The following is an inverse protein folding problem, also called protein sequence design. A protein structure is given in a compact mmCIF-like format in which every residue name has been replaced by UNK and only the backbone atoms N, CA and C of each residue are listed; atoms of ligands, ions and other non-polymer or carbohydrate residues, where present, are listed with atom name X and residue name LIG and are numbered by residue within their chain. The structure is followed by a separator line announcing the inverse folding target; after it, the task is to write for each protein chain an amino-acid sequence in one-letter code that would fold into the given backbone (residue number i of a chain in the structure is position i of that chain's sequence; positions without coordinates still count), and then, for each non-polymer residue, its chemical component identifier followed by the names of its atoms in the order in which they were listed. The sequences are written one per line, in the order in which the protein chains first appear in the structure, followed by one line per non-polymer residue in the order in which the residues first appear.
data_IF_983384258472
#
_entry.id   IF_983384258472
#
_cell.length_a   1.000
_cell.length_b   1.000
_cell.length_c   1.000
_cell.angle_alpha   90.00
_cell.angle_beta   90.00
_cell.angle_gamma   90.00
#
_symmetry.space_group_name_H-M   'P 1'
#
loop_
_entity.id
_entity.type
_entity.pdbx_description
1 polymer ?
#
# COMPACT_ATOMS: atom_id res chain seq x y z
N UNK A 1 -16.24 -1.78 -6.42
CA UNK A 1 -15.13 -1.00 -7.28
C UNK A 1 -14.48 -1.99 -8.09
N UNK A 2 -13.89 -1.82 -9.00
CA UNK A 2 -13.42 -2.38 -10.01
C UNK A 2 -12.01 -1.74 -10.76
N UNK A 3 -11.22 -1.81 -10.16
CA UNK A 3 -9.80 -1.64 -10.85
C UNK A 3 -8.67 -2.53 -11.58
N UNK A 4 -8.90 -2.07 -12.79
CA UNK A 4 -8.07 -2.45 -14.19
C UNK A 4 -6.69 -1.55 -14.58
N UNK A 5 -5.30 -2.24 -13.89
CA UNK A 5 -4.29 -1.36 -14.39
C UNK A 5 -3.57 -2.54 -14.51
N UNK A 6 -2.63 -2.67 -16.38
CA UNK A 6 -1.88 -3.66 -16.73
C UNK A 6 -0.53 -3.11 -16.18
N UNK A 7 0.07 -4.27 -16.54
CA UNK A 7 1.71 -4.10 -16.02
C UNK A 7 2.27 -3.15 -17.37
N UNK A 8 3.06 -2.04 -17.30
CA UNK A 8 3.96 -1.16 -18.10
C UNK A 8 4.20 -2.25 -19.23
N UNK A 9 4.05 -2.68 -20.54
CA UNK A 9 4.69 -3.46 -21.28
C UNK A 9 5.71 -2.53 -22.27
N UNK A 10 6.97 -2.35 -21.94
CA UNK A 10 7.74 -2.01 -23.22
C UNK A 10 8.12 -3.46 -23.90
N UNK A 11 7.65 -3.47 -25.05
CA UNK A 11 7.74 -4.45 -25.93
C UNK A 11 8.37 -3.58 -27.01
N UNK A 12 9.74 -2.99 -26.94
CA UNK A 12 10.49 -2.56 -27.62
C UNK A 12 12.11 -3.64 -27.42
N UNK A 13 11.99 -4.36 -29.19
CA UNK A 13 13.00 -5.36 -29.32
C UNK A 13 14.14 -4.21 -30.04
N UNK A 14 15.34 -3.92 -29.12
CA UNK A 14 16.03 -3.38 -29.80
C UNK A 14 16.90 -4.19 -30.93
N UNK A 15 17.41 -3.50 -31.75
CA UNK A 15 18.62 -4.15 -33.11
C UNK A 15 19.59 -4.74 -32.40
N UNK A 16 19.97 -3.95 -31.35
CA UNK A 16 21.27 -4.08 -31.05
C UNK A 16 21.01 -6.07 -30.06
N UNK A 17 19.91 -5.98 -29.21
CA UNK A 17 20.00 -6.92 -28.59
C UNK A 17 19.62 -8.57 -29.79
N UNK A 18 19.22 -7.94 -30.70
CA UNK A 18 19.30 -9.16 -31.68
C UNK A 18 20.77 -9.34 -32.54
N UNK A 19 20.83 -8.49 -32.75
CA UNK A 19 22.50 -8.37 -32.88
C UNK A 19 23.78 -9.46 -31.69
N UNK A 20 23.34 -8.97 -30.83
CA UNK A 20 24.40 -9.00 -29.92
C UNK A 20 23.91 -11.29 -29.17
N UNK A 21 22.72 -11.59 -29.59
CA UNK A 21 22.22 -12.69 -29.56
C UNK A 21 22.71 -13.75 -31.21
N UNK A 22 22.44 -12.84 -31.95
CA UNK A 22 23.20 -13.75 -33.47
C UNK A 22 24.38 -13.56 -33.20
N UNK A 23 25.29 -12.90 -32.89
CA UNK A 23 27.13 -12.57 -32.31
C UNK A 23 27.10 -13.38 -31.44
N UNK A 24 26.61 -14.54 -30.35
CA UNK A 24 26.77 -14.84 -29.55
C UNK A 24 28.18 -15.58 -28.97
N UNK A 25 29.11 -15.75 -30.08
CA UNK A 25 30.32 -16.59 -29.87
C UNK A 25 31.36 -15.31 -29.65
N UNK A 26 31.11 -14.17 -29.36
CA UNK A 26 32.24 -13.04 -29.68
C UNK A 26 31.60 -11.52 -28.60
N UNK A 27 32.45 -11.02 -28.11
CA UNK A 27 31.73 -9.14 -27.66
C UNK A 27 31.87 -8.41 -28.88
N UNK A 28 31.05 -7.97 -28.94
CA UNK A 28 30.96 -6.76 -29.94
C UNK A 28 31.28 -5.40 -29.39
N UNK A 29 31.44 -4.82 -30.85
CA UNK A 29 31.57 -3.38 -30.31
C UNK A 29 31.14 -2.53 -31.31
N UNK A 30 29.95 -1.72 -30.41
CA UNK A 30 28.68 -1.06 -31.33
C UNK A 30 29.29 -0.12 -32.62
N UNK A 31 30.55 0.49 -32.49
CA UNK A 31 31.09 1.14 -33.33
C UNK A 31 31.30 -0.02 -34.87
N UNK A 32 31.45 -1.02 -34.78
CA UNK A 32 31.70 -2.03 -36.08
C UNK A 32 30.74 -2.02 -37.38
N UNK A 33 31.56 -1.38 -38.49
CA UNK A 33 30.53 -1.34 -39.50
C UNK A 33 29.68 -2.72 -39.85
N UNK A 34 30.02 -3.81 -39.29
CA UNK A 34 28.94 -4.63 -39.47
C UNK A 34 27.74 -4.64 -38.57
N UNK A 35 27.72 -3.85 -37.11
CA UNK A 35 26.72 -3.80 -36.55
C UNK A 35 25.68 -2.58 -36.94
N UNK A 36 26.68 -1.47 -37.56
CA UNK A 36 25.78 -0.73 -38.03
C UNK A 36 25.13 -0.81 -38.93
N UNK A 37 25.53 -1.50 -39.97
CA UNK A 37 24.56 -2.45 -40.95
C UNK A 37 23.82 -3.31 -40.55
N UNK A 38 23.74 -4.18 -39.76
CA UNK A 38 22.79 -4.77 -39.14
C UNK A 38 21.78 -3.90 -38.53
N UNK A 39 22.08 -3.20 -38.15
CA UNK A 39 21.39 -2.31 -37.01
C UNK A 39 20.55 -1.32 -38.20
N UNK A 40 20.93 -0.58 -39.38
CA UNK A 40 20.16 -0.41 -40.13
C UNK A 40 18.91 -0.91 -40.71
N UNK A 41 19.28 -2.23 -40.96
CA UNK A 41 18.57 -3.47 -41.17
C UNK A 41 17.59 -3.36 -40.58
N UNK A 42 17.88 -4.28 -39.51
CA UNK A 42 16.61 -4.45 -38.25
C UNK A 42 15.77 -3.57 -37.53
N UNK A 43 16.29 -2.24 -37.66
CA UNK A 43 15.57 -0.98 -37.41
C UNK A 43 14.14 -1.11 -37.71
N UNK A 44 13.83 -0.88 -39.18
CA UNK A 44 12.53 -0.51 -39.27
C UNK A 44 11.91 -1.83 -39.05
N UNK A 45 12.42 -3.12 -39.20
CA UNK A 45 11.35 -4.23 -38.48
C UNK A 45 10.88 -4.04 -37.27
N UNK A 46 12.26 -3.42 -36.34
CA UNK A 46 11.84 -3.53 -35.14
C UNK A 46 10.54 -2.12 -34.86
N UNK A 47 10.97 -1.07 -35.30
CA UNK A 47 9.62 -0.44 -35.96
C UNK A 47 8.51 -0.68 -35.60
N UNK A 48 8.64 -1.54 -37.06
CA UNK A 48 6.90 -2.22 -37.61
C UNK A 48 6.86 -2.69 -36.45
N UNK A 49 7.21 -4.17 -35.55
CA UNK A 49 6.76 -4.89 -34.64
C UNK A 49 6.57 -4.21 -33.41
N UNK A 50 7.13 -3.40 -32.73
CA UNK A 50 6.88 -2.31 -32.04
C UNK A 50 5.59 -1.56 -32.42
N UNK A 51 4.99 -0.83 -33.29
CA UNK A 51 3.99 -0.31 -33.57
C UNK A 51 2.47 -1.66 -33.41
N UNK A 52 3.08 -2.64 -34.13
CA UNK A 52 1.57 -3.60 -34.25
C UNK A 52 1.66 -4.06 -32.75
N UNK A 53 2.95 -4.13 -31.65
CA UNK A 53 2.94 -4.61 -30.53
C UNK A 53 1.95 -3.77 -29.64
N UNK A 54 1.87 -2.08 -30.13
CA UNK A 54 1.16 -1.32 -29.06
C UNK A 54 -0.26 -1.16 -29.72
N UNK A 55 -0.41 -1.38 -30.77
CA UNK A 55 -1.60 -1.50 -31.33
C UNK A 55 -2.26 -3.17 -30.39
N UNK A 56 -1.58 -4.17 -30.31
CA UNK A 56 -2.08 -5.26 -29.39
C UNK A 56 -2.45 -5.28 -27.64
N UNK A 57 -1.73 -4.61 -27.64
CA UNK A 57 -1.04 -4.24 -26.12
C UNK A 57 -1.40 -2.83 -25.43
N UNK A 58 -2.70 -2.46 -25.44
CA UNK A 58 -2.77 -1.31 -25.09
C UNK A 58 -3.10 -1.17 -23.42
N UNK A 59 -2.06 0.13 -23.23
CA UNK A 59 -2.01 0.71 -21.73
C UNK A 59 -3.73 0.86 -21.21
N UNK A 60 -3.93 0.04 -20.36
CA UNK A 60 -5.65 -0.15 -19.61
C UNK A 60 -5.31 0.43 -18.13
N UNK A 61 -5.87 1.72 -18.47
CA UNK A 61 -6.12 2.25 -16.63
C UNK A 61 -7.59 2.45 -16.66
N UNK A 62 -7.99 1.83 -16.23
CA UNK A 62 -9.43 2.15 -15.90
C UNK A 62 -10.45 1.68 -14.40
N UNK A 63 -10.56 2.92 -13.88
CA UNK A 63 -11.20 2.69 -12.82
C UNK A 63 -12.73 2.87 -12.80
N UNK A 64 -13.59 1.73 -12.43
CA UNK A 64 -14.78 2.01 -12.02
C UNK A 64 -15.13 2.00 -10.46
N UNK A 65 -16.01 2.99 -10.31
CA UNK A 65 -16.91 3.05 -8.94
C UNK A 65 -18.40 2.82 -9.19
N UNK A 66 -18.72 2.22 -8.45
CA UNK A 66 -20.34 2.39 -8.54
C UNK A 66 -20.76 2.64 -6.97
N UNK A 67 -22.22 3.18 -7.10
CA UNK A 67 -22.47 4.04 -6.26
C UNK A 67 -22.40 3.63 -4.51
N UNK A 68 -22.45 2.51 -4.13
CA UNK A 68 -22.23 1.34 -2.96
C UNK A 68 -21.11 1.89 -2.47
N UNK A 69 -20.07 1.63 -3.43
CA UNK A 69 -18.34 2.00 -2.92
C UNK A 69 -17.68 3.07 -1.92
N UNK A 70 -19.01 4.05 -1.76
CA UNK A 70 -18.99 5.47 -1.08
C UNK A 70 -19.77 5.65 0.04
N UNK A 71 -20.31 4.11 0.28
CA UNK A 71 -21.31 3.86 1.41
C UNK A 71 -20.11 4.19 2.71
N UNK A 72 -19.10 3.06 2.76
CA UNK A 72 -17.67 2.95 3.67
C UNK A 72 -16.45 3.27 2.94
N UNK A 73 -16.43 4.40 2.34
CA UNK A 73 -15.22 4.40 1.30
C UNK A 73 -14.20 4.03 1.92
N UNK A 74 -13.58 4.24 3.65
CA UNK A 74 -12.38 4.00 4.28
C UNK A 74 -12.13 2.45 4.46
N UNK A 75 -13.10 1.41 4.24
CA UNK A 75 -13.69 -0.33 4.10
C UNK A 75 -13.13 -0.32 2.96
N UNK A 76 -14.19 0.27 1.72
CA UNK A 76 -13.57 -0.26 0.24
C UNK A 76 -11.76 0.27 0.05
N UNK A 77 -11.48 1.05 0.21
CA UNK A 77 -9.99 1.37 0.21
C UNK A 77 -9.18 0.38 0.72
N UNK A 78 -9.50 0.31 2.42
CA UNK A 78 -8.74 -0.57 3.22
C UNK A 78 -8.45 -1.68 2.35
N UNK A 79 -9.56 -2.66 1.61
CA UNK A 79 -9.03 -4.06 0.98
C UNK A 79 -8.46 -3.77 0.04
N UNK A 80 -8.04 -2.42 -0.69
CA UNK A 80 -7.16 -2.65 -1.61
C UNK A 80 -5.55 -1.54 -1.17
N UNK A 81 -5.79 -1.04 -0.67
CA UNK A 81 -4.48 -0.41 0.24
C UNK A 81 -3.47 -1.39 1.03
N UNK A 82 -4.14 -2.27 1.96
CA UNK A 82 -3.83 -2.97 3.07
C UNK A 82 -3.02 -4.62 2.13
N UNK A 83 -3.34 -4.98 0.93
CA UNK A 83 -2.38 -6.28 -0.02
C UNK A 83 -1.35 -5.43 -0.62
N UNK A 84 -1.94 -4.25 -1.15
CA UNK A 84 -0.66 -2.62 -1.74
C UNK A 84 0.89 -3.33 -0.91
N UNK A 85 0.41 -2.39 0.49
CA UNK A 85 0.89 -2.35 1.63
C UNK A 85 1.94 -3.61 1.67
N UNK A 86 1.40 -4.66 1.82
CA UNK A 86 2.36 -6.11 2.02
C UNK A 86 2.74 -6.50 1.00
N UNK A 87 2.35 -6.24 -0.33
CA UNK A 87 3.63 -6.21 -0.99
C UNK A 87 4.41 -5.65 -1.36
N UNK A 88 4.25 -4.37 -0.91
CA UNK A 88 5.62 -3.20 -0.81
C UNK A 88 6.48 -3.07 0.00
N UNK A 89 5.81 -3.90 1.42
CA UNK A 89 7.20 -4.10 2.25
C UNK A 89 7.85 -5.67 1.99
N UNK A 90 7.33 -6.45 1.24
CA UNK A 90 7.86 -7.91 0.87
C UNK A 90 9.13 -7.24 -0.64
N UNK A 91 8.88 -6.10 -0.88
CA UNK A 91 9.59 -6.42 -2.72
C UNK A 91 10.28 -4.99 -2.55
N UNK A 92 10.35 -4.04 -1.62
CA UNK A 92 10.82 -2.45 -1.52
C UNK A 92 12.64 -2.81 -1.51
N UNK A 93 12.99 -1.59 -2.86
CA UNK A 93 14.71 -1.70 -2.62
C UNK A 93 15.04 -0.42 -2.15
N UNK A 94 14.24 0.82 -1.30
CA UNK A 94 14.96 1.20 -0.18
C UNK A 94 13.59 1.43 0.84
N UNK A 95 14.28 2.85 1.52
CA UNK A 95 13.43 3.51 2.74
C UNK A 95 14.24 4.75 2.54
N UNK A 96 12.29 5.90 2.71
CA UNK A 96 12.68 7.51 2.75
C UNK A 96 13.57 7.47 3.74
N UNK A 97 13.49 9.07 4.00
CA UNK A 97 13.69 9.92 5.41
C UNK A 97 12.43 10.04 6.19
N UNK A 98 12.43 9.23 7.28
CA UNK A 98 11.61 9.13 8.22
C UNK A 98 11.78 10.07 9.49
N UNK A 99 11.33 10.90 9.90
CA UNK A 99 11.70 11.81 11.16
C UNK A 99 11.12 11.41 12.04
N UNK A 100 12.08 11.82 13.05
CA UNK A 100 12.44 11.13 14.39
C UNK A 100 10.83 11.07 15.21
N UNK A 101 10.39 12.31 15.33
CA UNK A 101 8.81 12.28 15.74
C UNK A 101 7.83 11.44 15.54
N UNK A 102 8.24 10.78 14.32
CA UNK A 102 7.20 9.43 13.50
C UNK A 102 7.61 8.34 14.24
N UNK A 103 8.65 7.83 15.11
CA UNK A 103 8.97 6.76 15.45
C UNK A 103 9.85 6.35 17.10
N UNK A 104 9.22 5.51 17.87
CA UNK A 104 9.87 5.24 19.15
C UNK A 104 11.26 5.52 19.11
N UNK A 105 11.59 6.69 20.29
CA UNK A 105 12.89 6.81 21.31
C UNK A 105 13.89 6.01 20.72
N UNK A 106 13.90 4.69 20.90
CA UNK A 106 15.05 4.29 20.62
C UNK A 106 15.13 3.78 19.34
N UNK A 107 14.65 4.19 18.24
CA UNK A 107 14.92 3.70 16.51
C UNK A 107 14.84 5.14 16.28
N UNK A 108 14.85 6.70 17.21
CA UNK A 108 15.59 7.93 16.57
C UNK A 108 17.08 8.12 16.38
N UNK A 109 17.15 8.69 15.31
CA UNK A 109 18.44 9.15 14.78
C UNK A 109 19.10 10.47 16.32
N UNK A 110 20.24 9.40 16.88
CA UNK A 110 20.50 10.21 18.11
C UNK A 110 21.82 10.76 17.98
N UNK A 111 21.92 11.53 16.51
CA UNK A 111 23.32 12.20 15.78
C UNK A 111 22.57 13.74 16.16
N UNK A 112 23.22 14.57 16.59
CA UNK A 112 23.17 16.05 16.22
C UNK A 112 23.32 16.35 15.42
N UNK A 113 24.23 15.98 14.14
CA UNK A 113 25.05 16.63 12.99
C UNK A 113 23.83 15.76 11.42
N UNK A 114 23.17 16.78 10.70
CA UNK A 114 23.19 15.68 9.37
C UNK A 114 24.20 15.17 8.99
N UNK A 115 24.78 14.04 8.57
CA UNK A 115 25.97 13.62 7.69
C UNK A 115 25.84 14.07 6.79
N UNK A 116 27.06 15.00 6.51
CA UNK A 116 27.03 15.31 5.00
C UNK A 116 27.17 14.75 3.68
N UNK A 117 27.39 13.40 3.49
CA UNK A 117 26.46 12.98 2.49
C UNK A 117 26.12 11.72 2.56
N UNK A 118 25.10 11.44 2.17
CA UNK A 118 24.33 9.65 2.07
C UNK A 118 24.54 8.87 2.90
N UNK A 119 25.44 9.21 4.33
CA UNK A 119 25.28 8.34 4.99
C UNK A 119 24.22 7.78 5.90
N UNK A 120 23.68 7.07 5.59
CA UNK A 120 22.21 6.35 6.57
C UNK A 120 23.01 5.80 7.88
N UNK A 121 22.23 6.04 8.64
CA UNK A 121 22.43 5.98 10.07
C UNK A 121 22.02 4.15 10.21
N UNK A 122 22.44 3.10 10.87
CA UNK A 122 22.00 2.05 11.43
C UNK A 122 20.41 1.43 11.34
N UNK A 123 19.63 2.58 12.26
CA UNK A 123 18.37 2.41 12.14
C UNK A 123 17.79 3.32 11.47
N UNK A 124 18.13 3.48 10.20
CA UNK A 124 17.69 4.18 9.26
C UNK A 124 16.67 3.05 8.59
N UNK A 125 16.62 1.89 8.08
CA UNK A 125 16.22 1.19 7.78
C UNK A 125 14.82 0.82 8.36
N UNK A 126 15.18 0.74 9.50
CA UNK A 126 14.38 0.39 10.63
C UNK A 126 13.34 1.00 11.21
N UNK A 127 13.16 2.56 10.83
CA UNK A 127 12.64 3.09 11.08
C UNK A 127 11.26 3.15 9.84
N UNK A 128 11.79 2.89 8.90
CA UNK A 128 10.65 2.69 7.68
C UNK A 128 9.82 1.75 8.11
N UNK A 129 10.52 0.20 8.35
CA UNK A 129 10.06 -0.80 8.79
C UNK A 129 9.05 -0.54 9.46
N UNK A 130 9.19 0.07 11.12
CA UNK A 130 8.72 0.49 11.89
C UNK A 130 7.31 1.32 11.28
N UNK A 131 7.23 2.51 10.72
CA UNK A 131 6.09 2.86 9.81
C UNK A 131 5.16 2.34 8.64
N UNK A 132 5.91 1.25 7.82
CA UNK A 132 5.19 0.21 7.40
C UNK A 132 4.19 -0.80 8.05
N UNK A 133 4.95 -0.45 9.13
CA UNK A 133 4.12 -1.83 10.42
C UNK A 133 2.82 -1.25 11.15
N UNK A 134 3.49 -0.02 11.56
CA UNK A 134 1.96 0.19 11.62
C UNK A 134 1.73 0.94 10.86
N UNK A 135 1.26 1.13 9.64
CA UNK A 135 0.67 1.19 8.58
C UNK A 135 -0.22 0.03 8.32
N UNK A 136 0.21 -0.74 8.18
CA UNK A 136 -0.28 -2.52 7.96
C UNK A 136 -1.32 -3.40 9.05
N UNK A 137 -0.85 -2.80 10.48
CA UNK A 137 -1.58 -3.06 11.37
C UNK A 137 -2.81 -2.00 11.51
N UNK A 138 -2.74 -0.82 10.80
CA UNK A 138 -3.91 0.07 11.22
C UNK A 138 -4.55 -0.25 10.03
N UNK A 139 -4.17 -0.37 9.03
CA UNK A 139 -5.53 -1.07 8.22
C UNK A 139 -5.93 -2.53 7.94
N UNK A 140 -5.01 -3.16 8.96
CA UNK A 140 -5.42 -4.75 8.99
C UNK A 140 -6.83 -4.96 10.28
N UNK A 141 -6.48 -3.44 11.01
CA UNK A 141 -7.70 -3.60 11.97
C UNK A 141 -8.66 -2.81 11.19
N UNK A 142 -8.96 -1.93 10.32
CA UNK A 142 -9.82 -1.15 9.63
C UNK A 142 -10.20 -2.47 8.69
N UNK A 143 -9.65 -2.98 8.28
CA UNK A 143 -10.68 -3.87 7.46
C UNK A 143 -11.46 -5.13 8.31
N UNK A 144 -11.46 -5.01 9.74
CA UNK A 144 -12.52 -6.00 10.41
C UNK A 144 -13.79 -4.74 10.76
N UNK A 145 -15.06 -5.58 10.52
CA UNK A 145 -16.39 -4.69 10.41
C UNK A 145 -16.45 -4.74 12.07
N UNK A 146 -16.08 -5.74 12.77
CA UNK A 146 -16.17 -5.72 14.38
C UNK A 146 -15.06 -5.26 15.02
N UNK A 147 -14.00 -4.49 14.70
CA UNK A 147 -12.71 -4.19 15.60
C UNK A 147 -13.15 -3.37 16.73
N UNK A 148 -14.21 -3.08 17.18
CA UNK A 148 -14.52 -2.54 18.27
C UNK A 148 -15.15 -3.38 19.37
N UNK A 149 -15.88 -4.79 19.23
CA UNK A 149 -16.13 -5.62 19.52
C UNK A 149 -15.66 -6.01 20.84
N UNK A 150 -14.05 -6.12 20.54
CA UNK A 150 -13.44 -6.38 21.60
C UNK A 150 -13.24 -5.55 23.12
N UNK A 151 -13.76 -4.45 23.11
CA UNK A 151 -13.78 -3.52 23.92
C UNK A 151 -15.39 -3.66 25.21
N UNK A 152 -16.32 -4.75 23.96
CA UNK A 152 -16.97 -4.83 24.96
C UNK A 152 -17.15 -6.24 25.71
N UNK A 153 -17.57 -6.11 26.74
CA UNK A 153 -17.67 -7.00 27.67
C UNK A 153 -19.54 -7.07 28.54
N UNK A 154 -19.55 -8.92 28.99
CA UNK A 154 -21.16 -8.88 29.53
C UNK A 154 -21.92 -8.89 28.49
N UNK A 155 -23.19 -8.91 29.32
CA UNK A 155 -24.62 -9.68 28.22
C UNK A 155 -25.16 -8.30 28.45
N UNK A 156 -26.17 -8.42 27.28
CA UNK A 156 -27.19 -6.96 27.16
C UNK A 156 -28.37 -7.77 27.76
N UNK A 157 -29.21 -8.08 29.25
CA UNK A 157 -30.20 -8.18 29.31
C UNK A 157 -31.38 -6.91 29.34
N UNK A 158 -32.16 -7.26 28.19
CA UNK A 158 -33.46 -5.60 27.77
C UNK A 158 -34.38 -6.95 27.88
N UNK A 159 -35.91 -6.23 28.86
CA UNK A 159 -36.97 -6.08 29.05
C UNK A 159 -37.73 -5.26 28.64
N UNK A 160 -38.90 -5.04 27.87
CA UNK A 160 -39.83 -4.69 27.76
C UNK A 160 -40.83 -4.99 28.67
N UNK A 161 -41.15 -3.45 29.10
CA UNK A 161 -42.12 -2.98 30.44
C UNK A 161 -43.20 -2.22 29.77
N UNK A 162 -44.30 -2.17 29.74
CA UNK A 162 -45.74 -1.74 29.35
C UNK A 162 -46.07 -1.06 30.44
N UNK A 163 -45.99 0.64 29.69
CA UNK A 163 -46.62 1.68 30.71
C UNK A 163 -48.19 1.53 30.60
N UNK A 164 -48.56 2.59 31.51
CA UNK A 164 -50.27 2.42 31.96
C UNK A 164 -50.76 3.15 30.67
N UNK A 165 -49.93 3.78 29.93
CA UNK A 165 -50.88 4.51 28.70
C UNK A 165 -50.49 3.37 27.21
N UNK A 166 -50.11 2.43 27.31
CA UNK A 166 -50.26 1.56 26.26
C UNK A 166 -48.57 0.95 25.54
N UNK A 167 -48.05 2.22 26.02
CA UNK A 167 -46.72 2.24 25.01
C UNK A 167 -45.99 1.08 25.89
N UNK A 168 -44.38 0.53 25.09
CA UNK A 168 -43.77 0.27 25.72
C UNK A 168 -42.26 0.52 25.98
N UNK A 169 -41.38 0.57 27.07
CA UNK A 169 -40.26 1.21 27.56
C UNK A 169 -39.19 -0.38 27.82
N UNK A 170 -37.66 0.25 26.77
CA UNK A 170 -36.76 -0.96 26.98
C UNK A 170 -36.22 -0.81 27.85
N UNK A 171 -36.52 -1.63 29.28
CA UNK A 171 -35.22 -1.07 30.52
C UNK A 171 -34.52 -1.89 30.67
N UNK A 172 -33.06 -2.13 30.99
CA UNK A 172 -32.40 -2.93 31.81
C UNK A 172 -32.93 -4.37 32.58
N UNK A 173 -33.08 -5.19 32.00
CA UNK A 173 -32.92 -6.99 32.94
C UNK A 173 -32.17 -6.66 34.25
N UNK A 174 -32.53 -7.47 35.30
CA UNK A 174 -31.33 -7.64 36.32
C UNK A 174 -30.09 -7.81 35.79
N UNK A 175 -30.01 -9.19 35.10
CA UNK A 175 -28.40 -9.53 34.95
C UNK A 175 -27.53 -8.57 33.55
N UNK A 176 -28.20 -7.33 33.52
CA UNK A 176 -27.14 -6.47 32.56
C UNK A 176 -26.14 -5.84 33.02
N UNK A 177 -25.00 -6.56 32.36
CA UNK A 177 -23.73 -6.79 33.03
C UNK A 177 -22.20 -5.76 32.13
N UNK A 178 -23.33 -5.12 30.84
CA UNK A 178 -22.20 -4.93 29.78
C UNK A 178 -21.38 -3.99 30.24
N UNK A 179 -20.12 -3.72 30.03
CA UNK A 179 -18.80 -3.25 30.21
C UNK A 179 -18.21 -2.48 29.06
N UNK A 180 -17.91 -1.39 28.95
CA UNK A 180 -17.17 -0.66 27.73
C UNK A 180 -15.76 -0.32 28.67
N UNK A 181 -15.03 -0.73 27.68
CA UNK A 181 -13.67 -0.36 28.44
C UNK A 181 -12.67 0.85 27.53
N UNK A 182 -13.42 1.43 28.18
CA UNK A 182 -13.54 3.20 27.29
C UNK A 182 -12.02 3.84 27.05
N UNK A 183 -10.88 3.30 28.26
CA UNK A 183 -9.46 3.86 27.94
C UNK A 183 -8.80 2.78 26.94
N UNK A 184 -8.70 1.62 26.71
CA UNK A 184 -8.41 0.27 25.92
C UNK A 184 -9.07 0.84 24.29
N UNK A 185 -10.41 0.94 24.04
CA UNK A 185 -10.99 1.50 23.19
C UNK A 185 -9.90 2.90 22.59
N UNK A 186 -9.96 4.22 23.32
CA UNK A 186 -9.42 5.65 23.15
C UNK A 186 -7.85 4.94 22.77
N UNK A 187 -7.27 4.24 23.43
CA UNK A 187 -5.88 4.12 23.26
C UNK A 187 -5.61 3.10 21.77
N UNK A 188 -6.53 2.31 21.84
CA UNK A 188 -6.40 1.82 19.82
C UNK A 188 -6.64 2.27 18.73
N UNK A 189 -7.94 3.07 18.97
CA UNK A 189 -8.23 4.25 18.55
C UNK A 189 -6.86 5.14 17.55
N UNK A 190 -6.39 6.02 18.85
CA UNK A 190 -5.27 6.48 18.82
C UNK A 190 -4.08 5.90 18.00
N UNK A 191 -4.28 4.35 18.48
CA UNK A 191 -2.81 3.97 17.18
C UNK A 191 -3.23 3.58 16.08
N UNK A 192 -4.70 3.34 15.92
CA UNK A 192 -5.37 3.30 14.65
C UNK A 192 -4.83 4.78 13.16
N UNK A 193 -5.31 5.81 14.04
CA UNK A 193 -5.07 7.33 13.64
C UNK A 193 -3.92 7.75 13.35
N UNK A 194 -2.95 7.06 14.12
CA UNK A 194 -1.46 7.34 14.09
C UNK A 194 -0.71 6.93 12.65
N UNK A 195 -1.46 5.55 12.58
CA UNK A 195 -0.69 4.76 11.16
C UNK A 195 -2.03 5.47 9.73
N UNK A 196 -2.81 6.35 10.19
CA UNK A 196 -3.76 6.93 8.99
C UNK A 196 -2.92 7.72 8.78
N UNK A 197 -2.07 9.11 9.58
CA UNK A 197 -1.51 10.06 9.83
C UNK A 197 -0.10 9.66 8.83
N UNK A 198 0.04 8.70 9.51
CA UNK A 198 2.23 8.13 9.18
C UNK A 198 1.74 7.43 7.06
N UNK A 199 0.52 7.37 7.22
CA UNK A 199 0.22 6.86 5.81
C UNK A 199 0.23 8.22 4.62
N UNK A 200 -0.31 9.05 5.23
CA UNK A 200 -0.98 10.33 4.51
C UNK A 200 0.37 10.86 4.86
N UNK A 201 1.35 11.08 5.61
CA UNK A 201 2.52 11.94 5.53
C UNK A 201 3.31 11.06 4.71
N UNK A 202 3.69 9.71 4.42
CA UNK A 202 4.74 9.04 3.78
C UNK A 202 4.24 8.62 2.36
N UNK A 203 2.57 9.19 2.16
CA UNK A 203 2.19 8.66 1.04
C UNK A 203 2.95 8.65 -0.37
N UNK A 204 3.86 9.29 -0.98
CA UNK A 204 4.71 9.78 -2.00
C UNK A 204 5.94 8.98 -1.99
N UNK A 205 5.99 8.52 -0.68
CA UNK A 205 6.95 7.30 -0.75
C UNK A 205 6.72 6.07 -0.39
N UNK A 206 5.54 5.46 -1.05
CA UNK A 206 5.16 3.98 -1.14
C UNK A 206 5.61 3.71 -2.25
N UNK A 207 7.14 3.87 -2.49
CA UNK A 207 7.21 3.31 -4.07
C UNK A 207 8.28 2.37 -3.99
N UNK A 208 8.65 0.97 -4.21
CA UNK A 208 9.75 -0.10 -4.32
C UNK A 208 10.83 0.68 -5.80
#
# INVERSE_FOLDING_TARGET
MKIYMNKPKDNWLSPYTIIEKAMFWREIDYDEPIVEFWNCVLSPFCLVLFDISQFFNRDIRYVKIDPWDTWSMDTTLTRIILPMLKQLKKDKHGAPHVDNEDVPSELRDKRKVQPKNGETDKNYFNRWDYVMDQMIWSFNELSKPDWDSQFWTGRVDSKWVKLPDGHYELKHGPKHTLKFDKKGHDKHWARIQNGLRLFGKYYTALWD
#
